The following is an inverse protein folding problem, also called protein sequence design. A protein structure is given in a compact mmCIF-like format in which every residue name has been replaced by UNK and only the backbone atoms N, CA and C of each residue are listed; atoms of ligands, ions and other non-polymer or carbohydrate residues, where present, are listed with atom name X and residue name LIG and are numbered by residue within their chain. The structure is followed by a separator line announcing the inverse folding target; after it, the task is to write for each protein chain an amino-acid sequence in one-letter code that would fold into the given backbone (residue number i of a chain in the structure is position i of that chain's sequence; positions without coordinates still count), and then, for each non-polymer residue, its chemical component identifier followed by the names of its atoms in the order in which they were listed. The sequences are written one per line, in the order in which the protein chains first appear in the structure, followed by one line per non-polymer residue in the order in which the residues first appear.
data_IF_967044056182
#
_entry.id   IF_967044056182
#
_cell.length_a   1.000
_cell.length_b   1.000
_cell.length_c   1.000
_cell.angle_alpha   90.00
_cell.angle_beta   90.00
_cell.angle_gamma   90.00
#
_symmetry.space_group_name_H-M   'P 1'
#
loop_
_entity.id
_entity.type
_entity.pdbx_description
1 polymer ?
#
# COMPACT_ATOMS: atom_id res chain seq x y z
N UNK A 1 5.09 -14.19 -3.87
CA UNK A 1 4.98 -12.88 -4.07
C UNK A 1 4.12 -13.20 -2.42
N UNK A 2 4.05 -12.27 -1.63
CA UNK A 2 2.89 -12.42 -0.60
C UNK A 2 1.88 -12.06 -0.65
N UNK A 3 1.09 -12.91 0.11
CA UNK A 3 -0.47 -13.02 -0.11
C UNK A 3 -1.11 -11.61 0.75
N UNK A 4 -0.42 -10.55 1.63
CA UNK A 4 -0.60 -9.36 1.83
C UNK A 4 -0.72 -8.18 0.71
N UNK A 5 -0.02 -8.79 -0.42
CA UNK A 5 0.04 -7.47 -1.76
C UNK A 5 -1.45 -8.20 -2.47
N UNK A 6 -1.68 -9.96 -2.43
CA UNK A 6 -2.51 -10.31 -3.05
C UNK A 6 -4.06 -9.22 -2.72
N UNK A 7 -4.60 -9.50 -1.31
CA UNK A 7 -5.27 -8.58 -0.94
C UNK A 7 -5.22 -6.78 -0.97
N UNK A 8 -4.29 -6.42 -0.92
CA UNK A 8 -4.27 -5.02 -1.62
C UNK A 8 -4.90 -4.91 -2.87
N UNK A 9 -4.31 -5.75 -3.83
CA UNK A 9 -4.48 -5.92 -5.62
C UNK A 9 -6.18 -6.05 -5.45
N UNK A 10 -6.93 -6.96 -4.20
CA UNK A 10 -8.22 -6.79 -4.56
C UNK A 10 -9.15 -5.77 -4.30
N UNK A 11 -8.40 -4.88 -3.97
CA UNK A 11 -9.16 -3.36 -3.12
C UNK A 11 -9.62 -3.24 -1.79
N UNK A 12 -8.79 -4.24 -0.93
CA UNK A 12 -8.69 -4.53 0.45
C UNK A 12 -8.08 -3.06 0.73
N UNK A 13 -8.53 -2.52 2.18
CA UNK A 13 -7.98 -1.02 2.46
C UNK A 13 -6.93 -1.89 3.12
N UNK A 14 -5.56 -0.89 3.72
CA UNK A 14 -4.82 -0.98 4.03
C UNK A 14 -4.88 -1.55 5.84
N UNK A 15 -6.00 -1.08 6.16
CA UNK A 15 -6.29 -1.01 7.96
C UNK A 15 -6.09 -2.39 7.76
N UNK A 16 -7.27 -3.04 6.80
CA UNK A 16 -7.28 -4.60 7.23
C UNK A 16 -6.41 -5.13 6.98
N UNK A 17 -5.09 -4.90 5.78
CA UNK A 17 -4.40 -5.39 5.26
C UNK A 17 -3.34 -5.65 6.16
N UNK A 18 -2.96 -5.00 7.17
CA UNK A 18 -2.44 -4.29 8.25
C UNK A 18 -2.35 -5.09 9.41
N UNK A 19 -3.78 -5.10 9.86
CA UNK A 19 -4.41 -5.97 10.98
C UNK A 19 -4.04 -7.20 10.86
N UNK A 20 -4.43 -7.84 9.38
CA UNK A 20 -4.37 -9.31 8.70
C UNK A 20 -2.88 -9.21 9.15
N UNK A 21 -1.96 -9.18 8.48
CA UNK A 21 -0.62 -9.58 8.05
C UNK A 21 0.17 -8.82 10.07
N UNK A 22 -0.36 -8.42 11.57
CA UNK A 22 -0.45 -8.14 12.09
C UNK A 22 1.50 -7.52 12.60
N UNK A 23 1.07 -6.09 11.34
CA UNK A 23 2.17 -5.52 11.00
C UNK A 23 2.12 -4.59 12.07
N UNK A 24 3.78 -3.95 12.85
CA UNK A 24 3.68 -3.16 13.38
C UNK A 24 3.71 -1.74 12.43
N UNK A 25 3.25 -0.32 13.14
CA UNK A 25 2.82 0.71 12.48
C UNK A 25 4.05 0.84 11.13
N UNK A 26 5.00 1.06 11.48
CA UNK A 26 6.08 1.84 10.86
C UNK A 26 6.48 0.49 9.97
N UNK A 27 6.57 -0.77 10.09
CA UNK A 27 7.26 -1.51 9.17
C UNK A 27 6.19 -1.55 8.32
N UNK A 28 4.67 -1.62 8.49
CA UNK A 28 4.09 -1.69 7.33
C UNK A 28 4.15 -0.28 6.32
N UNK A 29 4.80 0.21 6.42
CA UNK A 29 4.74 2.05 5.61
C UNK A 29 5.90 1.44 5.05
N UNK A 30 7.36 0.55 5.65
CA UNK A 30 8.32 0.82 4.95
C UNK A 30 7.87 -0.27 3.91
N UNK A 31 7.70 -1.61 4.53
CA UNK A 31 6.95 -2.61 3.43
C UNK A 31 6.34 -1.91 2.71
N UNK A 32 5.23 -0.79 2.22
CA UNK A 32 4.73 -0.56 1.47
C UNK A 32 5.60 0.47 0.39
N UNK A 33 6.62 1.32 0.80
CA UNK A 33 6.97 1.98 -0.02
C UNK A 33 8.38 1.48 -0.34
N UNK A 34 9.02 -0.03 -0.23
CA UNK A 34 10.16 -0.72 -0.81
C UNK A 34 9.42 -1.30 -1.47
N UNK A 35 7.71 -1.82 -1.75
CA UNK A 35 7.13 -2.11 -2.73
C UNK A 35 6.19 -0.88 -3.77
N UNK A 36 6.22 -0.07 -2.96
CA UNK A 36 5.66 1.44 -4.01
C UNK A 36 6.15 1.14 -5.32
N UNK A 37 7.10 0.94 -6.10
CA UNK A 37 7.74 1.06 -7.85
C UNK A 37 7.06 -0.48 -8.50
N UNK A 38 6.85 -1.40 -7.06
CA UNK A 38 6.49 -2.66 -8.17
C UNK A 38 4.55 -2.91 -7.87
N UNK A 39 4.08 -1.96 -7.28
CA UNK A 39 2.79 -1.32 -7.07
C UNK A 39 2.39 -0.66 -8.22
N UNK A 40 3.25 0.60 -8.51
CA UNK A 40 3.11 1.61 -9.44
C UNK A 40 2.15 1.28 -10.58
N UNK A 41 2.34 0.36 -11.18
CA UNK A 41 1.54 -0.07 -12.34
C UNK A 41 0.06 -0.51 -12.04
N UNK A 42 -0.18 -1.48 -10.71
CA UNK A 42 -1.65 -2.20 -10.42
C UNK A 42 -2.21 -1.07 -9.84
N UNK A 43 -1.59 -0.26 -9.12
CA UNK A 43 -2.36 0.87 -8.20
C UNK A 43 -2.77 1.96 -9.16
N UNK A 44 -2.23 2.35 -10.66
CA UNK A 44 -2.64 2.79 -11.71
C UNK A 44 -3.83 2.39 -12.26
N UNK A 45 -4.31 1.26 -12.36
CA UNK A 45 -5.34 0.33 -12.32
C UNK A 45 -6.89 0.51 -11.58
N UNK A 46 -6.54 1.05 -10.63
CA UNK A 46 -7.18 1.67 -9.44
C UNK A 46 -7.28 3.02 -8.98
N UNK A 47 -7.60 3.67 -9.40
CA UNK A 47 -7.75 5.09 -9.33
C UNK A 47 -7.78 5.54 -7.43
N UNK A 48 -8.66 4.79 -6.95
CA UNK A 48 -8.75 5.58 -6.19
C UNK A 48 -7.65 4.95 -4.86
N UNK A 49 -7.25 3.76 -5.07
CA UNK A 49 -6.11 2.97 -4.56
C UNK A 49 -4.75 3.92 -4.34
N UNK A 50 -4.33 4.54 -5.21
CA UNK A 50 -3.41 4.90 -6.08
C UNK A 50 -3.40 6.93 -4.58
N UNK A 51 -4.77 7.36 -5.08
CA UNK A 51 -4.49 8.79 -4.21
C UNK A 51 -4.37 8.38 -2.69
N UNK A 52 -4.89 7.22 -2.25
CA UNK A 52 -4.67 6.89 -0.80
C UNK A 52 -2.93 6.82 -0.28
N UNK A 53 -2.64 5.73 -1.56
CA UNK A 53 -0.86 5.30 -1.46
C UNK A 53 -0.08 6.48 -1.82
N UNK A 54 -0.72 7.52 -2.52
CA UNK A 54 0.33 8.90 -2.34
C UNK A 54 0.55 9.67 -1.45
N UNK A 55 -1.00 9.58 -0.59
CA UNK A 55 -0.58 9.98 0.67
C UNK A 55 0.01 9.65 1.80
N UNK A 56 0.23 8.61 1.67
CA UNK A 56 0.86 7.95 2.70
C UNK A 56 2.44 7.39 2.33
N UNK A 57 2.96 8.27 0.93
CA UNK A 57 4.47 7.98 0.57
C UNK A 57 5.27 8.56 0.27
N UNK A 58 4.43 9.73 -0.29
CA UNK A 58 5.36 11.30 -0.43
C UNK A 58 5.41 11.89 0.36
N UNK A 59 5.87 12.60 0.99
CA UNK A 59 6.95 13.91 2.02
C UNK A 59 5.87 14.73 1.08
N UNK A 60 4.88 15.97 1.95
CA UNK A 60 4.35 17.19 1.50
C UNK A 60 5.13 18.03 1.04
N UNK A 61 5.35 17.90 -0.70
CA UNK A 61 5.79 19.30 -0.94
C UNK A 61 5.21 20.46 -0.83
N UNK A 62 5.90 21.13 0.07
CA UNK A 62 6.14 22.74 0.60
C UNK A 62 6.44 23.17 -0.66
#
# INVERSE_FOLDING_TARGET
IGGTLHYLLKGVPFNVVKVMGNWARDSFTLYLCNHALILAPFLQVNDQVLTSFNRFTMPPIH
#
